data_IF_370083154197
#
_entry.id   IF_370083154197
#
_cell.length_a   1.000
_cell.length_b   1.000
_cell.length_c   1.000
_cell.angle_alpha   90.00
_cell.angle_beta   90.00
_cell.angle_gamma   90.00
#
_symmetry.space_group_name_H-M   'P 1'
#
loop_
_entity.id
_entity.type
_entity.pdbx_description
1 polymer ?
#
# COMPACT_ATOMS: atom_id res chain seq x y z
N UNK A 1 81.79 -216.76 63.45
CA UNK A 1 81.97 -215.78 63.82
C UNK A 1 83.02 -214.90 63.33
N UNK A 2 82.77 -213.98 62.26
CA UNK A 2 83.10 -213.17 61.89
C UNK A 2 82.85 -211.79 60.80
N UNK A 3 81.56 -212.25 60.33
CA UNK A 3 80.39 -211.53 59.80
C UNK A 3 79.63 -210.06 60.05
N UNK A 4 79.30 -210.81 61.86
CA UNK A 4 78.39 -209.51 62.64
C UNK A 4 79.46 -208.56 62.55
N UNK A 5 80.37 -208.44 62.83
CA UNK A 5 80.98 -207.69 63.49
C UNK A 5 81.05 -206.63 62.64
N UNK A 6 80.96 -206.80 61.35
CA UNK A 6 81.65 -206.31 59.67
C UNK A 6 80.00 -205.16 59.61
N UNK A 7 79.06 -206.08 59.58
CA UNK A 7 77.42 -205.19 59.71
C UNK A 7 77.32 -203.84 60.57
N UNK A 8 77.66 -204.02 62.32
CA UNK A 8 77.26 -203.43 63.16
C UNK A 8 78.30 -202.26 62.67
N UNK A 9 79.44 -202.11 62.58
CA UNK A 9 80.28 -201.02 62.15
C UNK A 9 79.67 -200.55 60.62
N UNK A 10 79.24 -200.85 59.69
CA UNK A 10 78.53 -200.40 58.62
C UNK A 10 77.30 -199.69 58.80
N UNK A 11 76.64 -200.15 59.71
CA UNK A 11 74.93 -199.43 59.83
C UNK A 11 75.88 -197.98 60.74
N UNK A 12 76.84 -198.09 61.69
CA UNK A 12 77.68 -196.99 62.37
C UNK A 12 77.88 -195.83 61.40
N UNK A 13 78.78 -196.28 60.51
CA UNK A 13 78.98 -195.20 59.69
C UNK A 13 78.03 -194.93 58.61
N UNK A 14 76.76 -195.78 58.16
CA UNK A 14 75.58 -195.31 57.51
C UNK A 14 74.54 -193.93 58.52
N UNK A 15 74.80 -194.21 59.86
CA UNK A 15 74.17 -193.33 60.70
C UNK A 15 74.84 -192.01 60.99
N UNK A 16 76.28 -192.49 60.99
CA UNK A 16 77.38 -191.19 60.72
C UNK A 16 76.72 -190.57 59.17
N UNK A 17 77.23 -191.20 58.48
CA UNK A 17 76.88 -190.26 57.12
C UNK A 17 75.07 -189.67 56.98
N UNK A 18 74.21 -190.10 57.34
CA UNK A 18 73.08 -189.61 57.59
C UNK A 18 73.01 -188.18 58.18
N UNK A 19 73.44 -188.22 59.73
CA UNK A 19 73.60 -187.09 60.47
C UNK A 19 74.69 -186.42 59.96
N UNK A 20 75.16 -186.17 58.92
CA UNK A 20 76.25 -185.50 58.28
C UNK A 20 75.30 -184.94 57.17
N UNK A 21 74.43 -185.57 56.24
CA UNK A 21 73.52 -185.16 55.20
C UNK A 21 72.78 -184.84 55.55
N UNK A 22 71.87 -184.79 56.96
CA UNK A 22 71.14 -184.00 57.69
C UNK A 22 71.24 -182.47 58.10
N UNK A 23 72.30 -182.95 58.26
CA UNK A 23 73.27 -181.43 58.86
C UNK A 23 73.82 -180.45 57.95
N UNK A 24 74.08 -181.06 56.73
CA UNK A 24 74.21 -180.30 55.40
C UNK A 24 73.07 -179.47 54.60
N UNK A 25 72.13 -180.38 54.62
CA UNK A 25 70.82 -180.04 54.27
C UNK A 25 69.96 -178.74 55.55
N UNK A 26 70.11 -179.31 56.51
CA UNK A 26 69.33 -177.89 56.95
C UNK A 26 70.59 -176.52 56.85
N UNK A 27 72.06 -177.04 56.99
CA UNK A 27 72.39 -175.69 56.78
C UNK A 27 72.56 -175.00 55.10
N UNK A 28 72.09 -175.99 54.07
CA UNK A 28 72.05 -175.84 52.91
C UNK A 28 70.72 -174.96 52.74
N UNK A 29 69.32 -175.23 53.66
CA UNK A 29 67.93 -174.78 53.44
C UNK A 29 67.43 -173.59 54.77
N UNK A 30 69.02 -173.16 55.53
CA UNK A 30 69.14 -172.14 56.39
C UNK A 30 69.71 -170.95 55.36
N UNK A 31 70.71 -170.84 54.41
CA UNK A 31 71.65 -170.25 53.75
C UNK A 31 70.83 -170.34 52.59
N UNK A 32 69.88 -170.70 51.78
CA UNK A 32 68.75 -171.07 50.87
C UNK A 32 67.85 -169.74 51.73
N UNK A 33 67.20 -170.27 52.68
CA UNK A 33 65.93 -169.30 53.32
C UNK A 33 66.61 -168.02 53.82
N UNK A 34 67.66 -167.56 54.29
CA UNK A 34 68.32 -166.39 54.48
C UNK A 34 68.84 -165.70 53.32
N UNK A 35 69.51 -166.39 52.34
CA UNK A 35 69.51 -165.62 51.00
C UNK A 35 68.26 -165.07 50.13
N UNK A 36 67.25 -165.88 50.28
CA UNK A 36 66.44 -165.38 49.69
C UNK A 36 65.14 -164.23 51.20
N UNK A 37 65.24 -164.10 52.06
CA UNK A 37 65.11 -163.15 53.08
C UNK A 37 66.09 -162.12 52.90
N UNK A 38 67.50 -161.90 52.59
CA UNK A 38 68.46 -160.99 52.01
C UNK A 38 67.70 -159.91 50.89
N UNK A 39 67.30 -161.11 49.72
CA UNK A 39 67.11 -160.39 48.31
C UNK A 39 65.33 -159.50 48.42
N UNK A 40 64.50 -160.12 49.00
CA UNK A 40 63.16 -159.82 49.05
C UNK A 40 63.57 -158.34 50.02
N UNK A 41 64.09 -158.41 50.87
CA UNK A 41 64.64 -156.75 51.90
C UNK A 41 65.47 -155.95 50.95
N UNK A 42 66.36 -156.51 50.24
CA UNK A 42 66.74 -155.66 48.91
C UNK A 42 66.16 -155.14 48.09
N UNK A 43 65.12 -155.77 47.52
CA UNK A 43 64.32 -155.33 46.48
C UNK A 43 62.88 -154.39 47.23
N UNK A 44 62.86 -154.66 48.56
CA UNK A 44 61.99 -153.78 49.27
C UNK A 44 62.29 -152.24 49.65
N UNK A 45 63.54 -152.46 49.98
CA UNK A 45 64.38 -151.26 49.96
C UNK A 45 64.85 -150.32 48.53
N UNK A 46 64.51 -151.51 47.80
CA UNK A 46 65.23 -150.61 45.81
C UNK A 46 63.19 -150.07 45.82
N UNK A 47 62.42 -150.98 45.93
CA UNK A 47 60.74 -150.34 46.13
C UNK A 47 61.06 -149.08 46.68
N UNK A 48 61.12 -148.52 47.68
CA UNK A 48 61.31 -147.61 48.74
C UNK A 48 61.99 -146.70 48.07
N UNK A 49 63.31 -146.69 47.41
CA UNK A 49 64.13 -145.70 46.62
C UNK A 49 63.06 -145.09 45.62
N UNK A 50 62.84 -146.48 44.62
CA UNK A 50 62.05 -145.86 43.12
C UNK A 50 60.55 -145.05 43.99
N UNK A 51 60.05 -145.33 44.73
CA UNK A 51 58.99 -144.58 45.55
C UNK A 51 59.08 -143.13 46.01
N UNK A 52 60.49 -143.04 46.49
CA UNK A 52 61.04 -141.78 47.09
C UNK A 52 61.39 -140.84 46.18
N UNK A 53 62.06 -141.69 44.69
CA UNK A 53 62.63 -140.68 44.05
C UNK A 53 61.36 -140.50 42.86
N UNK A 54 59.98 -140.78 42.36
CA UNK A 54 58.87 -140.80 42.09
C UNK A 54 58.19 -139.20 43.07
N UNK A 55 58.28 -139.34 44.63
CA UNK A 55 57.43 -138.69 44.75
C UNK A 55 58.40 -137.04 44.89
N UNK A 56 59.80 -137.26 44.94
CA UNK A 56 61.13 -135.93 44.76
C UNK A 56 60.64 -135.52 43.46
N UNK A 57 60.30 -136.13 42.09
CA UNK A 57 59.99 -135.99 40.74
C UNK A 57 58.89 -135.17 40.69
N UNK A 58 57.36 -135.21 42.03
CA UNK A 58 56.92 -135.41 41.68
C UNK A 58 56.47 -133.59 42.40
N UNK A 59 56.97 -133.70 43.37
CA UNK A 59 57.63 -132.41 43.92
C UNK A 59 58.37 -131.19 43.29
N UNK A 60 59.26 -131.72 42.56
CA UNK A 60 60.07 -131.07 41.48
C UNK A 60 58.87 -130.58 40.36
N UNK A 61 58.21 -131.39 39.43
CA UNK A 61 56.75 -130.70 38.96
C UNK A 61 56.23 -129.97 39.60
N UNK A 62 56.02 -130.01 40.58
CA UNK A 62 54.17 -129.16 41.37
C UNK A 62 55.68 -127.53 41.38
N UNK A 63 56.98 -127.77 41.97
CA UNK A 63 57.45 -126.81 42.50
C UNK A 63 57.89 -125.89 40.96
N UNK A 64 58.03 -126.36 39.56
CA UNK A 64 58.58 -125.94 38.37
C UNK A 64 57.09 -125.08 37.86
N UNK A 65 55.44 -125.84 38.11
CA UNK A 65 54.39 -125.22 38.14
C UNK A 65 54.05 -124.29 39.13
N UNK A 66 54.62 -124.14 39.84
CA UNK A 66 54.20 -123.19 40.57
C UNK A 66 55.27 -122.10 40.50
N UNK A 67 56.56 -122.09 40.02
CA UNK A 67 57.32 -121.07 39.90
C UNK A 67 56.55 -120.48 38.34
N UNK A 68 56.45 -121.36 37.18
CA UNK A 68 55.87 -120.94 35.95
C UNK A 68 54.07 -119.83 36.63
N UNK A 69 53.35 -120.46 37.41
CA UNK A 69 52.66 -119.71 37.76
C UNK A 69 53.09 -118.03 38.46
N UNK A 70 53.29 -117.98 39.18
CA UNK A 70 54.29 -117.24 39.77
C UNK A 70 55.26 -115.86 38.95
N UNK A 71 55.84 -116.85 37.87
CA UNK A 71 56.65 -115.59 36.71
C UNK A 71 55.34 -114.99 35.91
N UNK A 72 54.12 -115.55 35.69
CA UNK A 72 53.01 -115.26 34.99
C UNK A 72 52.06 -114.30 35.86
N UNK A 73 52.07 -114.50 37.32
CA UNK A 73 51.51 -113.56 38.04
C UNK A 73 52.12 -112.10 37.91
N UNK A 74 53.41 -112.19 38.15
CA UNK A 74 54.19 -110.90 37.87
C UNK A 74 54.31 -110.35 36.74
N UNK A 75 54.16 -111.11 35.75
CA UNK A 75 53.99 -110.31 33.98
C UNK A 75 52.93 -109.86 34.07
N UNK A 76 51.73 -110.71 34.39
CA UNK A 76 50.65 -109.91 34.56
C UNK A 76 50.07 -108.85 35.56
N UNK A 77 50.61 -108.88 36.56
CA UNK A 77 51.09 -107.15 37.40
C UNK A 77 51.65 -106.31 37.06
N UNK A 78 52.76 -106.45 36.19
CA UNK A 78 53.61 -105.52 35.54
C UNK A 78 52.94 -105.29 34.00
N UNK A 79 52.10 -105.77 33.64
CA UNK A 79 51.25 -105.49 32.49
C UNK A 79 49.88 -104.47 32.97
N UNK A 80 49.32 -104.82 34.27
CA UNK A 80 48.48 -104.27 34.85
C UNK A 80 48.67 -102.93 34.82
N UNK A 81 49.92 -103.07 35.70
CA UNK A 81 51.08 -101.43 36.46
C UNK A 81 51.26 -100.56 35.21
N UNK A 82 51.55 -101.18 34.09
CA UNK A 82 51.98 -100.35 32.95
C UNK A 82 50.66 -99.85 32.39
N UNK A 83 49.64 -100.96 32.60
CA UNK A 83 48.40 -100.55 31.52
C UNK A 83 47.34 -99.51 32.49
N UNK A 84 47.48 -99.21 33.95
CA UNK A 84 46.96 -98.22 35.01
C UNK A 84 47.83 -96.79 34.84
N UNK A 85 49.09 -97.17 34.38
CA UNK A 85 50.18 -96.07 34.41
C UNK A 85 49.48 -95.21 32.88
N UNK A 86 49.35 -96.22 31.68
CA UNK A 86 48.75 -95.43 30.61
C UNK A 86 47.05 -95.06 30.62
N UNK A 87 46.09 -95.47 31.38
CA UNK A 87 45.02 -95.04 31.10
C UNK A 87 45.42 -93.37 31.90
N UNK A 88 46.20 -93.45 33.49
CA UNK A 88 46.07 -91.95 34.29
C UNK A 88 46.93 -91.08 33.64
N UNK A 89 47.94 -91.25 32.27
CA UNK A 89 47.80 -90.60 31.43
C UNK A 89 47.30 -90.29 30.60
N UNK A 90 46.86 -90.62 29.72
CA UNK A 90 45.80 -90.95 29.04
C UNK A 90 44.40 -90.02 29.60
N UNK A 91 43.95 -90.52 30.88
CA UNK A 91 42.92 -89.81 31.85
C UNK A 91 43.42 -88.12 32.44
N UNK A 92 44.67 -87.61 31.99
CA UNK A 92 45.63 -86.53 32.29
C UNK A 92 45.59 -85.41 31.23
N UNK A 93 45.92 -86.95 29.69
CA UNK A 93 46.15 -85.45 28.85
C UNK A 93 44.46 -85.34 28.65
N UNK A 94 43.25 -86.37 28.38
CA UNK A 94 42.32 -85.75 28.24
C UNK A 94 41.43 -84.41 29.39
N UNK A 95 41.89 -84.61 30.28
CA UNK A 95 41.67 -83.61 31.36
C UNK A 95 42.24 -82.13 30.31
N UNK A 96 43.24 -82.21 30.29
CA UNK A 96 44.05 -81.17 29.61
C UNK A 96 43.74 -80.78 28.69
N UNK A 97 43.53 -81.35 27.04
CA UNK A 97 42.41 -80.78 26.30
C UNK A 97 41.06 -80.64 26.72
N UNK A 98 40.37 -80.89 27.25
CA UNK A 98 39.40 -80.43 28.03
C UNK A 98 39.66 -79.19 28.53
N UNK A 99 40.66 -78.92 29.17
CA UNK A 99 40.73 -77.67 29.98
C UNK A 99 40.92 -76.77 28.65
N UNK A 100 42.21 -77.03 27.94
CA UNK A 100 42.21 -76.02 26.94
C UNK A 100 40.98 -75.88 26.30
N UNK A 101 40.07 -76.74 25.81
CA UNK A 101 38.97 -76.52 24.70
C UNK A 101 38.11 -75.86 25.25
N UNK A 102 37.96 -75.82 26.62
CA UNK A 102 37.34 -74.98 27.79
C UNK A 102 37.31 -73.50 27.37
N UNK A 103 38.73 -73.55 28.08
CA UNK A 103 39.52 -72.17 28.09
C UNK A 103 39.22 -71.15 25.88
N UNK A 104 39.77 -72.00 25.36
CA UNK A 104 39.62 -71.53 23.91
C UNK A 104 37.52 -71.27 23.87
N UNK A 105 36.77 -72.24 24.58
CA UNK A 105 35.72 -71.59 23.81
C UNK A 105 35.38 -70.63 24.80
N UNK A 106 35.68 -70.56 26.17
CA UNK A 106 35.39 -69.16 27.62
C UNK A 106 35.84 -68.15 26.36
N UNK A 107 37.19 -68.20 25.84
CA UNK A 107 37.64 -66.78 24.61
C UNK A 107 36.95 -66.79 23.93
N UNK A 108 37.01 -67.50 22.92
CA UNK A 108 35.63 -67.20 22.02
C UNK A 108 34.68 -66.56 22.10
N UNK A 109 33.61 -67.17 23.26
CA UNK A 109 32.39 -66.17 24.12
C UNK A 109 32.44 -64.98 24.50
N UNK A 110 33.93 -64.84 25.37
CA UNK A 110 34.16 -63.28 25.39
C UNK A 110 34.20 -62.33 24.22
N UNK A 111 35.03 -62.78 23.30
CA UNK A 111 35.21 -61.79 22.33
C UNK A 111 33.81 -62.04 21.54
N UNK A 112 33.01 -62.42 21.34
CA UNK A 112 31.22 -62.59 20.75
C UNK A 112 31.09 -61.57 21.30
N UNK A 113 31.14 -61.68 22.87
CA UNK A 113 30.26 -60.72 23.66
C UNK A 113 31.11 -59.14 23.79
N UNK A 114 32.29 -58.92 23.44
CA UNK A 114 32.94 -58.05 23.58
C UNK A 114 32.25 -57.18 22.20
N UNK A 115 32.54 -57.89 21.04
CA UNK A 115 32.06 -57.77 19.71
C UNK A 115 30.58 -57.15 19.50
N UNK A 116 29.49 -57.95 20.23
CA UNK A 116 28.07 -57.37 20.17
C UNK A 116 28.30 -56.09 21.25
N UNK A 117 28.93 -55.84 22.19
CA UNK A 117 28.71 -54.61 23.04
C UNK A 117 29.78 -53.32 21.86
N UNK A 118 30.11 -53.67 21.27
CA UNK A 118 31.29 -52.73 20.08
C UNK A 118 29.98 -52.45 18.99
N UNK A 119 29.18 -53.75 18.50
CA UNK A 119 28.02 -53.23 17.93
C UNK A 119 26.90 -52.47 18.44
N UNK A 120 26.57 -52.28 20.08
CA UNK A 120 25.95 -51.80 20.15
C UNK A 120 26.11 -50.31 20.59
N UNK A 121 27.23 -50.13 21.17
CA UNK A 121 28.14 -48.96 20.92
C UNK A 121 28.01 -48.13 19.78
N UNK A 122 28.42 -48.99 18.92
CA UNK A 122 27.94 -48.12 17.22
C UNK A 122 26.96 -47.57 16.80
N UNK A 123 25.54 -48.48 16.98
CA UNK A 123 24.58 -48.42 16.95
C UNK A 123 24.09 -47.17 17.83
N UNK A 124 24.22 -47.09 18.88
CA UNK A 124 23.38 -46.00 19.70
C UNK A 124 24.27 -44.71 19.51
N UNK A 125 25.96 -44.55 18.73
CA UNK A 125 26.31 -43.32 18.33
C UNK A 125 25.83 -43.07 16.97
N UNK A 126 25.28 -44.40 16.08
CA UNK A 126 24.49 -43.73 14.44
C UNK A 126 23.15 -43.13 14.77
N UNK A 127 22.02 -43.46 16.00
CA UNK A 127 21.10 -43.01 16.40
C UNK A 127 21.35 -41.35 16.96
N UNK A 128 22.13 -41.24 17.31
CA UNK A 128 22.60 -40.30 18.42
C UNK A 128 23.08 -38.91 17.33
N UNK A 129 23.92 -39.38 15.99
CA UNK A 129 24.46 -38.65 14.85
C UNK A 129 23.20 -38.60 14.01
N UNK A 130 22.18 -39.35 14.12
CA UNK A 130 20.82 -38.94 12.79
C UNK A 130 19.63 -38.04 13.44
N UNK A 131 19.88 -38.35 15.08
CA UNK A 131 19.20 -37.25 15.81
C UNK A 131 19.59 -35.82 15.82
N UNK A 132 21.49 -35.81 16.03
CA UNK A 132 21.82 -34.55 15.64
C UNK A 132 22.04 -33.79 14.06
N UNK A 133 21.46 -34.96 13.21
CA UNK A 133 21.63 -34.33 11.74
C UNK A 133 20.32 -33.64 11.43
N UNK A 134 19.36 -34.56 12.13
CA UNK A 134 17.48 -34.05 12.47
C UNK A 134 17.71 -32.90 12.68
N UNK A 135 18.17 -32.07 13.99
CA UNK A 135 18.48 -30.60 14.64
C UNK A 135 18.85 -30.31 13.80
N UNK A 136 20.03 -30.36 13.06
CA UNK A 136 20.90 -29.15 12.58
C UNK A 136 20.11 -29.05 10.98
N UNK A 137 19.30 -29.97 10.02
CA UNK A 137 18.59 -29.75 9.11
C UNK A 137 17.12 -29.16 9.19
N UNK A 138 16.72 -29.43 10.70
CA UNK A 138 15.47 -28.23 11.41
C UNK A 138 16.07 -26.69 11.37
N UNK A 139 17.23 -26.69 12.73
CA UNK A 139 18.08 -25.30 12.39
C UNK A 139 18.44 -24.65 11.09
N UNK A 140 18.80 -24.93 10.35
CA UNK A 140 19.16 -25.02 8.67
C UNK A 140 17.84 -24.30 8.15
N UNK A 141 16.95 -24.90 8.15
CA UNK A 141 15.31 -24.46 7.76
C UNK A 141 14.73 -23.48 8.64
N UNK A 142 15.16 -23.33 9.79
CA UNK A 142 14.67 -22.28 10.72
C UNK A 142 15.68 -20.61 10.26
N UNK A 143 17.02 -20.92 9.97
CA UNK A 143 17.70 -19.97 9.53
C UNK A 143 17.27 -19.86 8.18
N UNK A 144 16.88 -20.72 6.69
CA UNK A 144 16.71 -20.09 5.73
C UNK A 144 15.33 -19.18 6.01
N UNK A 145 14.31 -19.55 6.72
CA UNK A 145 13.27 -18.67 7.06
C UNK A 145 13.21 -17.56 7.45
N UNK A 146 14.56 -17.56 8.53
CA UNK A 146 14.92 -15.99 8.81
C UNK A 146 15.91 -15.16 8.28
N UNK A 147 16.50 -15.34 7.17
CA UNK A 147 16.65 -15.34 6.37
C UNK A 147 15.98 -14.43 5.00
N UNK A 148 14.99 -15.19 4.98
CA UNK A 148 14.10 -15.22 3.55
C UNK A 148 13.15 -13.64 4.39
N UNK A 149 12.67 -13.85 5.69
CA UNK A 149 12.00 -12.87 6.90
C UNK A 149 12.71 -11.85 6.49
N UNK A 150 14.16 -11.85 6.79
CA UNK A 150 15.20 -10.45 7.01
C UNK A 150 14.78 -9.60 5.43
N UNK A 151 15.52 -10.28 4.01
CA UNK A 151 15.13 -10.26 2.79
C UNK A 151 13.86 -9.05 2.58
N UNK A 152 12.39 -10.09 3.27
CA UNK A 152 11.53 -9.10 3.16
C UNK A 152 11.20 -8.04 3.47
N UNK A 153 11.45 -7.80 4.97
CA UNK A 153 11.73 -6.75 5.76
C UNK A 153 12.45 -5.40 4.87
N UNK A 154 13.83 -5.84 4.55
CA UNK A 154 14.84 -5.58 4.13
C UNK A 154 14.33 -4.52 2.79
N UNK A 155 13.35 -5.19 1.98
CA UNK A 155 12.89 -4.85 0.77
C UNK A 155 11.56 -4.22 1.37
N UNK A 156 10.69 -4.02 2.17
CA UNK A 156 9.62 -3.15 2.90
C UNK A 156 10.39 -2.10 2.87
N UNK A 157 11.21 -1.94 4.08
CA UNK A 157 11.92 -0.85 4.32
C UNK A 157 12.29 -0.10 3.39
N UNK A 158 13.04 -0.25 2.22
CA UNK A 158 13.76 0.29 1.03
C UNK A 158 12.05 0.79 0.80
N UNK A 159 11.53 0.01 0.20
CA UNK A 159 10.22 0.68 -0.44
C UNK A 159 9.13 2.02 0.32
N UNK A 160 9.28 1.35 1.58
CA UNK A 160 8.80 2.61 2.92
C UNK A 160 9.88 3.64 3.00
N UNK A 161 10.96 3.70 2.94
CA UNK A 161 11.92 4.56 2.41
C UNK A 161 11.85 5.78 1.24
N UNK A 162 11.50 5.03 0.13
CA UNK A 162 11.44 5.11 -1.10
C UNK A 162 10.04 6.28 -1.27
N UNK A 163 8.83 6.36 -0.29
CA UNK A 163 7.59 6.18 -0.04
C UNK A 163 7.08 7.60 0.74
N UNK A 164 8.19 7.78 1.40
CA UNK A 164 8.63 8.90 2.25
C UNK A 164 9.23 10.12 2.04
N UNK A 165 10.61 9.42 1.21
CA UNK A 165 11.04 10.57 0.29
C UNK A 165 10.04 10.95 -0.75
N UNK A 166 9.20 10.45 -1.75
CA UNK A 166 8.74 10.87 -2.88
C UNK A 166 7.68 12.13 -2.01
N UNK A 167 7.04 11.69 -0.96
CA UNK A 167 6.02 12.44 -0.15
C UNK A 167 6.89 13.57 0.53
N UNK A 168 8.14 13.90 1.24
CA UNK A 168 8.66 14.82 1.42
C UNK A 168 9.02 15.70 0.03
N UNK A 169 9.51 15.14 -0.93
CA UNK A 169 9.75 16.29 -2.43
C UNK A 169 8.42 16.62 -2.50
N UNK A 170 7.01 15.72 -2.93
CA UNK A 170 5.89 16.66 -3.12
C UNK A 170 5.38 17.60 -1.81
N UNK A 171 5.53 17.84 -0.86
CA UNK A 171 5.11 18.88 0.49
C UNK A 171 6.28 19.80 0.21
N UNK A 172 7.22 19.39 -0.20
CA UNK A 172 8.32 20.33 -0.24
C UNK A 172 8.05 21.21 -1.79
N UNK A 173 7.56 20.46 -3.06
CA UNK A 173 7.08 21.49 -3.99
C UNK A 173 5.84 22.23 -3.83
N UNK A 174 4.74 21.43 -2.85
CA UNK A 174 3.79 22.36 -2.36
C UNK A 174 4.26 23.77 -1.86
N UNK A 175 5.03 23.45 -0.68
CA UNK A 175 5.93 24.38 0.26
C UNK A 175 6.44 25.52 -0.72
N UNK A 176 7.23 25.56 -1.73
CA UNK A 176 7.78 26.47 -2.81
C UNK A 176 6.19 26.86 -3.71
N UNK A 177 5.23 26.06 -4.36
CA UNK A 177 4.22 27.16 -4.43
C UNK A 177 3.36 27.47 -3.83
N UNK A 178 3.27 27.29 -2.66
CA UNK A 178 2.68 28.21 -1.59
C UNK A 178 3.59 29.39 -1.20
N UNK A 179 4.57 29.93 -1.18
CA UNK A 179 5.51 30.80 -1.21
C UNK A 179 5.96 31.61 -2.50
N UNK A 180 5.49 31.22 -3.69
CA UNK A 180 5.33 31.64 -4.47
C UNK A 180 3.84 32.39 -4.48
N UNK A 181 3.18 31.38 -4.00
CA UNK A 181 1.65 32.70 -4.05
C UNK A 181 1.48 33.34 -3.09
N UNK A 182 2.17 33.26 -2.16
CA UNK A 182 2.09 34.31 -1.13
C UNK A 182 2.72 35.54 -1.64
N UNK A 183 4.44 35.76 -2.13
CA UNK A 183 5.00 36.63 -2.78
C UNK A 183 3.80 37.13 -3.67
N UNK A 184 3.40 36.41 -5.04
CA UNK A 184 2.19 37.12 -5.67
C UNK A 184 1.70 38.06 -5.29
N UNK A 185 0.94 37.43 -3.96
CA UNK A 185 -0.10 38.06 -3.63
C UNK A 185 0.08 39.10 -3.00
N UNK A 186 1.98 39.09 -1.94
CA UNK A 186 2.18 40.66 -1.26
C UNK A 186 2.43 41.31 -2.63
N UNK A 187 2.79 41.34 -3.62
CA UNK A 187 3.31 42.20 -4.56
C UNK A 187 1.77 42.58 -5.43
N UNK A 188 0.84 42.01 -5.44
CA UNK A 188 -0.78 42.52 -5.45
C UNK A 188 -1.04 43.13 -5.16
N UNK A 189 -0.67 43.50 -3.51
CA UNK A 189 -1.15 43.98 -2.29
C UNK A 189 -0.42 45.70 -2.31
N UNK A 190 0.88 45.40 -2.36
CA UNK A 190 1.62 46.38 -2.35
C UNK A 190 1.53 47.29 -3.96
N UNK A 191 0.62 46.71 -5.31
CA UNK A 191 0.45 47.32 -6.36
C UNK A 191 -1.03 47.90 -5.91
N UNK A 192 -2.27 47.59 -5.27
CA UNK A 192 -3.57 47.89 -4.56
C UNK A 192 -3.13 49.14 -3.92
N UNK A 193 -2.11 49.53 -2.85
CA UNK A 193 -1.40 49.88 -2.00
C UNK A 193 -1.59 51.53 -2.84
N UNK A 194 -0.76 50.92 -3.38
CA UNK A 194 0.09 51.78 -4.57
C UNK A 194 -0.52 53.28 -5.21
N UNK A 195 -1.94 52.06 -5.95
CA UNK A 195 -2.35 52.59 -6.73
C UNK A 195 -3.55 53.31 -5.82
N UNK A 196 -4.11 53.00 -4.73
CA UNK A 196 -4.78 53.28 -3.83
C UNK A 196 -4.56 54.98 -3.18
N UNK A 197 -3.03 54.85 -3.19
CA UNK A 197 -2.32 56.22 -2.27
C UNK A 197 -2.59 57.47 -3.48
N UNK A 198 -2.37 56.65 -4.74
CA UNK A 198 -2.60 57.72 -5.62
C UNK A 198 -3.70 58.42 -6.25
N UNK A 199 -4.89 57.53 -6.54
CA UNK A 199 -6.44 57.69 -6.19
C UNK A 199 -6.46 58.80 -4.56
N UNK A 200 -6.27 58.74 -4.12
CA UNK A 200 -6.16 59.76 -2.49
C UNK A 200 -5.56 61.23 -3.04
N UNK A 201 -3.97 60.67 -3.68
CA UNK A 201 -3.71 62.00 -3.73
C UNK A 201 -4.34 62.92 -4.84
N UNK A 202 -5.12 62.31 -6.09
CA UNK A 202 -5.74 62.79 -7.10
C UNK A 202 -6.86 62.91 -6.58
N UNK A 203 -7.98 62.53 -5.82
CA UNK A 203 -8.81 63.04 -4.96
C UNK A 203 -8.46 64.45 -3.82
N UNK A 204 -7.37 64.21 -3.59
CA UNK A 204 -7.47 65.70 -2.65
C UNK A 204 -6.44 66.86 -3.53
N UNK A 205 -6.65 66.35 -4.35
CA UNK A 205 -6.07 67.82 -5.49
C UNK A 205 -7.34 68.31 -5.94
N UNK A 206 -8.28 67.35 -6.63
CA UNK A 206 -9.59 67.50 -7.00
C UNK A 206 -10.59 68.58 -6.07
N UNK A 207 -10.44 67.97 -4.44
CA UNK A 207 -10.92 68.72 -4.01
C UNK A 207 -10.56 70.28 -3.63
N UNK A 208 -9.08 70.52 -3.24
CA UNK A 208 -8.48 71.56 -3.60
C UNK A 208 -9.06 72.39 -4.77
N UNK A 209 -9.23 71.89 -6.22
CA UNK A 209 -9.57 72.81 -7.56
C UNK A 209 -10.96 72.65 -7.32
N UNK A 210 -11.71 72.23 -6.43
CA UNK A 210 -13.06 72.54 -6.61
C UNK A 210 -13.72 73.20 -5.01
N UNK A 211 -13.00 73.13 -4.43
CA UNK A 211 -12.30 74.65 -3.46
C UNK A 211 -12.14 76.24 -4.04
N UNK A 212 -10.98 76.06 -4.47
CA UNK A 212 -11.08 77.53 -5.85
C UNK A 212 -11.85 77.81 -6.70
N UNK A 213 -12.50 76.47 -7.12
CA UNK A 213 -13.56 76.92 -8.27
C UNK A 213 -14.56 77.40 -7.34
N UNK A 214 -15.27 77.18 -6.58
CA UNK A 214 -16.18 77.89 -5.48
C UNK A 214 -15.98 79.13 -4.58
N UNK A 215 -15.04 79.52 -4.67
CA UNK A 215 -13.96 80.76 -4.29
C UNK A 215 -13.96 81.89 -5.57
N UNK A 216 -13.74 81.12 -6.22
CA UNK A 216 -14.28 82.03 -7.74
C UNK A 216 -15.67 82.82 -8.32
N UNK A 217 -15.93 81.21 -8.06
CA UNK A 217 -17.74 81.54 -8.04
C UNK A 217 -18.46 82.30 -7.28
N UNK A 218 -17.97 82.91 -6.11
CA UNK A 218 -18.11 83.55 -4.84
C UNK A 218 -17.88 84.67 -5.25
N UNK A 219 -16.47 84.94 -5.75
CA UNK A 219 -16.00 86.38 -6.19
C UNK A 219 -16.67 86.82 -7.19
N UNK A 220 -16.51 86.01 -8.45
CA UNK A 220 -17.85 86.52 -9.38
C UNK A 220 -19.31 87.04 -9.21
N UNK A 221 -19.52 86.03 -8.09
CA UNK A 221 -21.25 86.18 -7.74
C UNK A 221 -20.93 87.42 -7.08
N UNK A 222 -20.19 87.76 -6.44
CA UNK A 222 -20.25 89.54 -5.67
C UNK A 222 -20.00 91.02 -6.44
N UNK A 223 -19.09 90.40 -7.30
CA UNK A 223 -18.41 91.14 -8.19
C UNK A 223 -19.75 91.66 -9.44
N UNK A 224 -20.60 90.85 -9.42
CA UNK A 224 -21.90 90.84 -9.95
C UNK A 224 -23.08 91.72 -9.35
N UNK A 225 -22.58 91.59 -7.92
CA UNK A 225 -24.04 91.83 -7.33
C UNK A 225 -23.33 93.03 -7.11
N UNK A 226 -21.94 93.70 -7.18
CA UNK A 226 -21.95 94.84 -6.69
C UNK A 226 -22.25 95.93 -8.31
N UNK A 227 -21.78 94.96 -9.49
CA UNK A 227 -22.09 95.78 -10.36
C UNK A 227 -23.88 95.93 -10.92
N UNK A 228 -24.55 95.18 -10.58
CA UNK A 228 -25.40 95.09 -10.31
C UNK A 228 -26.25 96.16 -9.22
N UNK A 229 -25.91 96.24 -8.11
CA UNK A 229 -26.13 97.83 -7.24
C UNK A 229 -25.86 99.17 -7.47
N UNK A 230 -24.59 99.06 -8.52
CA UNK A 230 -23.96 100.34 -9.23
C UNK A 230 -24.99 101.09 -10.50
N UNK A 231 -25.51 99.73 -10.92
CA UNK A 231 -26.33 100.15 -12.30
C UNK A 231 -28.03 100.21 -12.06
N UNK A 232 -28.34 99.58 -10.69
CA UNK A 232 -29.38 99.80 -10.39
C UNK A 232 -29.03 101.45 -9.76
N UNK A 233 -28.57 102.26 -8.86
CA UNK A 233 -28.22 103.53 -8.32
C UNK A 233 -28.15 103.88 -9.37
N UNK A 234 -27.72 104.06 -10.62
CA UNK A 234 -27.58 104.69 -11.89
C UNK A 234 -28.52 104.59 -12.65
N UNK A 235 -29.50 104.09 -12.82
CA UNK A 235 -31.03 104.16 -13.34
C UNK A 235 -31.59 104.26 -12.53
N UNK A 236 -31.31 104.91 -11.21
CA UNK A 236 -32.46 105.59 -10.19
C UNK A 236 -32.07 106.73 -10.03
N UNK A 237 -30.89 106.90 -10.37
CA UNK A 237 -30.59 108.71 -10.68
C UNK A 237 -30.91 109.19 -11.83
N UNK A 238 -30.92 108.25 -13.24
CA UNK A 238 -31.40 108.57 -14.23
C UNK A 238 -32.67 108.82 -14.45
N UNK A 239 -33.65 108.26 -14.02
CA UNK A 239 -34.66 107.93 -13.42
C UNK A 239 -35.26 109.04 -12.62
N UNK A 240 -34.90 109.72 -11.47
CA UNK A 240 -35.04 111.11 -11.04
C UNK A 240 -34.81 112.25 -11.96
N UNK A 241 -34.10 112.40 -12.90
CA UNK A 241 -33.31 112.81 -13.47
C UNK A 241 -34.53 113.09 -14.53
N UNK A 242 -34.89 112.15 -15.10
CA UNK A 242 -36.11 112.21 -16.54
C UNK A 242 -37.43 112.58 -15.07
N UNK A 243 -37.90 112.65 -14.60
CA UNK A 243 -39.08 112.43 -13.30
C UNK A 243 -39.13 114.53 -13.17
N UNK A 244 -37.84 114.60 -13.09
CA UNK A 244 -37.79 116.27 -12.95
C UNK A 244 -37.95 116.71 -14.03
N UNK A 245 -37.29 116.33 -15.58
CA UNK A 245 -37.77 117.16 -16.69
C UNK A 245 -38.47 117.23 -17.04
N UNK A 246 -39.66 116.05 -16.42
CA UNK A 246 -41.17 115.76 -16.52
C UNK A 246 -42.11 116.62 -16.39
N UNK A 247 -41.34 116.88 -14.82
CA UNK A 247 -42.36 117.98 -13.96
C UNK A 247 -42.29 119.10 -14.87
N UNK A 248 -40.48 119.44 -14.85
CA UNK A 248 -40.43 120.86 -16.21
C UNK A 248 -41.03 121.04 -17.34
N UNK A 249 -41.30 120.02 -17.89
CA UNK A 249 -42.39 119.85 -19.10
C UNK A 249 -43.87 120.39 -18.78
N UNK A 250 -44.35 119.41 -17.88
CA UNK A 250 -45.84 119.73 -17.35
C UNK A 250 -45.71 121.15 -17.13
N UNK A 251 -45.18 121.65 -16.14
CA UNK A 251 -45.13 123.01 -16.11
C UNK A 251 -45.31 124.01 -16.87
N UNK A 252 -44.36 123.98 -18.45
CA UNK A 252 -44.55 124.73 -19.29
C UNK A 252 -45.49 124.35 -20.48
N UNK A 253 -46.73 122.87 -20.28
CA UNK A 253 -47.06 122.32 -21.12
C UNK A 253 -48.70 122.67 -20.77
N UNK A 254 -49.17 123.66 -19.75
CA UNK A 254 -50.48 124.15 -19.14
C UNK A 254 -51.35 125.31 -20.09
N UNK A 255 -50.56 125.23 -21.18
CA UNK A 255 -51.60 126.29 -21.70
C UNK A 255 -51.21 125.39 -24.02
N UNK A 256 -52.47 124.42 -24.19
CA UNK A 256 -52.73 124.29 -25.50
C UNK A 256 -53.56 122.87 -25.74
N UNK A 257 -54.77 122.87 -25.92
CA UNK A 257 -55.45 121.83 -26.33
C UNK A 257 -55.85 121.82 -27.60
N UNK A 258 -55.64 121.37 -28.54
CA UNK A 258 -55.86 121.09 -30.01
C UNK A 258 -56.86 120.15 -30.67
N UNK A 259 -58.45 120.62 -30.28
CA UNK A 259 -58.89 120.01 -31.00
C UNK A 259 -58.73 119.97 -32.71
N UNK A 260 -58.47 118.26 -33.43
CA UNK A 260 -58.62 117.85 -34.72
C UNK A 260 -59.89 117.27 -35.06
N UNK A 261 -60.23 118.28 -36.38
CA UNK A 261 -61.76 117.61 -36.84
C UNK A 261 -61.04 117.06 -38.28
N UNK A 262 -61.74 116.07 -38.41
CA UNK A 262 -60.94 115.12 -40.04
C UNK A 262 -63.06 115.00 -40.82
N UNK A 263 -62.55 115.57 -42.09
CA UNK A 263 -63.60 115.52 -42.76
C UNK A 263 -63.32 113.94 -43.85
N UNK A 264 -64.16 113.43 -43.84
CA UNK A 264 -64.04 112.05 -44.93
C UNK A 264 -64.12 112.41 -46.01
N UNK A 265 -62.99 111.95 -47.24
CA UNK A 265 -63.24 111.83 -48.28
C UNK A 265 -64.43 111.23 -49.23
N UNK A 266 -65.13 112.06 -50.41
CA UNK A 266 -66.28 111.52 -50.83
C UNK A 266 -65.97 110.96 -52.00
N UNK A 267 -66.51 109.45 -52.43
CA UNK A 267 -65.90 108.76 -53.06
C UNK A 267 -67.64 108.82 -54.35
N UNK A 268 -67.79 109.41 -55.78
CA UNK A 268 -68.42 108.77 -56.66
C UNK A 268 -68.40 107.93 -57.27
N UNK A 269 -69.48 106.67 -57.11
CA UNK A 269 -69.52 105.27 -58.16
C UNK A 269 -70.18 105.77 -59.06
N UNK A 270 -69.74 105.86 -60.38
CA UNK A 270 -70.63 105.66 -61.48
C UNK A 270 -71.35 104.32 -61.89
N UNK A 271 -72.29 104.19 -61.98
CA UNK A 271 -73.01 102.74 -62.51
C UNK A 271 -73.43 103.15 -63.99
N UNK A 272 -72.30 102.17 -64.81
CA UNK A 272 -73.24 102.58 -66.38
C UNK A 272 -74.44 102.15 -66.40
N UNK A 273 -75.48 102.50 -67.17
CA UNK A 273 -76.93 102.60 -67.65
C UNK A 273 -77.61 101.19 -68.05
N UNK A 274 -76.88 100.32 -68.66
CA UNK A 274 -77.60 99.46 -69.90
C UNK A 274 -77.49 98.26 -69.05
N UNK A 275 -78.48 98.07 -68.12
CA UNK A 275 -79.16 96.44 -68.28
C UNK A 275 -78.68 95.19 -68.50
N UNK A 276 -78.22 94.47 -67.48
CA UNK A 276 -78.42 93.53 -66.49
C UNK A 276 -78.85 93.26 -65.36
N UNK A 277 -80.04 93.10 -64.42
CA UNK A 277 -80.01 93.15 -63.02
C UNK A 277 -79.41 92.54 -62.34
N UNK A 278 -78.38 92.56 -61.73
CA UNK A 278 -77.22 91.84 -60.87
C UNK A 278 -78.17 92.56 -59.82
N UNK A 279 -79.01 91.81 -59.21
CA UNK A 279 -79.15 90.98 -58.25
C UNK A 279 -78.16 91.54 -56.33
N UNK A 280 -76.83 92.28 -56.70
CA UNK A 280 -75.95 92.89 -56.08
C UNK A 280 -75.17 93.11 -56.76
N UNK A 281 -75.29 94.62 -56.56
CA UNK A 281 -73.73 95.51 -57.04
C UNK A 281 -72.49 94.92 -56.14
N UNK A 282 -71.83 94.15 -56.94
CA UNK A 282 -70.31 93.85 -56.38
C UNK A 282 -69.55 95.41 -56.11
N UNK A 283 -69.48 95.85 -55.06
CA UNK A 283 -68.28 97.07 -55.49
C UNK A 283 -66.86 96.19 -56.05
N UNK A 284 -66.19 96.91 -56.70
CA UNK A 284 -64.69 96.69 -56.97
C UNK A 284 -63.91 96.98 -55.92
N UNK A 285 -64.40 96.20 -54.80
CA UNK A 285 -63.42 95.94 -53.83
C UNK A 285 -62.05 96.25 -53.71
N UNK A 286 -61.43 95.35 -54.48
CA UNK A 286 -59.76 95.70 -54.95
C UNK A 286 -59.26 96.88 -55.35
N UNK A 287 -60.57 97.81 -56.06
CA UNK A 287 -59.91 98.87 -56.57
C UNK A 287 -60.05 100.34 -55.64
N UNK A 288 -60.99 100.11 -54.99
CA UNK A 288 -61.12 101.04 -53.74
C UNK A 288 -60.06 100.83 -52.34
N UNK A 289 -59.84 99.68 -51.74
CA UNK A 289 -58.46 99.49 -51.34
C UNK A 289 -56.94 99.89 -51.69
N UNK A 290 -56.93 99.83 -53.34
CA UNK A 290 -56.03 100.03 -54.01
C UNK A 290 -56.13 102.02 -53.62
N UNK A 291 -56.91 102.13 -53.98
CA UNK A 291 -56.74 104.05 -53.72
C UNK A 291 -56.70 104.73 -52.06
N UNK A 292 -57.07 103.64 -51.43
CA UNK A 292 -57.09 103.73 -49.99
C UNK A 292 -55.70 103.80 -49.55
N UNK A 293 -54.97 102.53 -50.09
CA UNK A 293 -53.91 102.30 -49.69
C UNK A 293 -52.69 102.98 -50.17
N UNK A 294 -53.06 103.20 -51.40
CA UNK A 294 -51.89 103.88 -52.35
C UNK A 294 -52.23 105.43 -52.42
N UNK A 295 -53.23 105.96 -52.38
CA UNK A 295 -53.43 107.59 -52.45
C UNK A 295 -53.63 108.33 -51.11
N UNK A 296 -55.03 107.40 -50.50
CA UNK A 296 -55.31 108.38 -49.14
C UNK A 296 -53.94 107.98 -47.82
N UNK A 297 -53.92 106.88 -47.83
CA UNK A 297 -52.93 106.71 -46.27
C UNK A 297 -51.97 106.94 -46.28
N UNK A 298 -50.71 107.18 -47.19
CA UNK A 298 -49.42 107.55 -47.39
C UNK A 298 -49.06 108.96 -46.70
N UNK A 299 -50.27 109.88 -47.36
CA UNK A 299 -50.17 111.60 -46.80
C UNK A 299 -50.78 111.50 -45.07
N UNK A 300 -51.83 111.01 -44.96
CA UNK A 300 -52.32 110.35 -43.62
C UNK A 300 -51.34 109.92 -42.50
N UNK A 301 -50.59 109.17 -42.86
CA UNK A 301 -49.46 108.22 -42.30
C UNK A 301 -48.24 109.07 -42.31
N UNK A 302 -47.95 110.06 -43.42
CA UNK A 302 -47.08 111.64 -43.26
C UNK A 302 -46.65 112.22 -42.00
N UNK A 303 -48.45 112.58 -41.69
CA UNK A 303 -49.13 113.60 -40.77
C UNK A 303 -48.44 113.29 -39.49
N UNK A 304 -48.68 111.83 -39.24
CA UNK A 304 -48.60 110.90 -38.24
C UNK A 304 -47.46 110.47 -37.34
N UNK A 305 -47.05 110.10 -38.31
CA UNK A 305 -45.57 109.59 -38.33
C UNK A 305 -44.62 110.49 -37.69
N UNK A 306 -44.40 110.45 -36.35
CA UNK A 306 -43.48 111.49 -35.93
C UNK A 306 -41.76 110.70 -36.10
N UNK A 307 -41.11 111.74 -36.78
CA UNK A 307 -39.61 111.73 -37.55
C UNK A 307 -38.80 110.30 -37.20
N UNK A 308 -38.70 109.69 -36.15
CA UNK A 308 -37.41 108.46 -35.37
C UNK A 308 -37.91 107.41 -35.77
N UNK A 309 -38.85 106.79 -36.79
CA UNK A 309 -38.72 105.17 -36.98
C UNK A 309 -38.59 105.18 -38.52
N UNK A 310 -38.03 106.45 -39.43
CA UNK A 310 -37.96 106.33 -40.78
C UNK A 310 -36.88 105.14 -41.42
N UNK A 311 -36.63 103.69 -40.86
CA UNK A 311 -36.15 103.08 -41.25
C UNK A 311 -36.81 101.68 -41.55
N UNK A 312 -37.51 101.68 -42.71
CA UNK A 312 -37.80 100.12 -43.59
C UNK A 312 -38.47 99.18 -43.11
N UNK A 313 -39.36 98.65 -42.29
CA UNK A 313 -40.17 97.38 -42.62
C UNK A 313 -41.22 97.56 -42.37
N UNK A 314 -41.81 98.88 -40.66
CA UNK A 314 -43.27 98.72 -40.17
C UNK A 314 -44.76 99.24 -41.40
N UNK A 315 -44.35 99.59 -42.36
CA UNK A 315 -44.51 100.47 -43.60
C UNK A 315 -45.26 99.60 -44.43
N UNK A 316 -44.24 98.48 -44.45
CA UNK A 316 -44.92 97.39 -45.26
C UNK A 316 -45.81 96.37 -44.73
N UNK A 317 -45.58 96.51 -42.96
CA UNK A 317 -46.91 95.75 -42.25
C UNK A 317 -47.72 96.82 -41.74
N UNK A 318 -48.92 97.66 -42.53
CA UNK A 318 -49.98 98.38 -42.10
C UNK A 318 -50.57 98.10 -40.60
N UNK A 319 -49.60 98.98 -40.24
CA UNK A 319 -50.62 98.66 -38.42
C UNK A 319 -51.90 98.23 -38.16
N UNK A 320 -51.57 97.44 -37.11
CA UNK A 320 -52.65 97.16 -37.00
C UNK A 320 -54.08 97.83 -36.87
N UNK A 321 -53.96 99.12 -36.57
CA UNK A 321 -54.60 99.93 -36.06
C UNK A 321 -55.18 100.48 -37.38
N UNK A 322 -54.42 100.57 -38.65
CA UNK A 322 -54.99 101.63 -39.76
C UNK A 322 -55.47 100.54 -40.58
N UNK A 323 -55.05 98.92 -40.70
CA UNK A 323 -55.71 97.83 -41.65
C UNK A 323 -57.58 98.13 -40.38
N UNK A 324 -57.81 97.87 -39.05
CA UNK A 324 -58.74 97.98 -39.11
C UNK A 324 -59.37 99.19 -39.28
N UNK A 325 -59.15 100.29 -39.20
CA UNK A 325 -59.76 102.02 -40.05
C UNK A 325 -60.18 101.74 -41.39
N UNK A 326 -59.43 100.77 -42.41
CA UNK A 326 -59.70 100.13 -43.74
C UNK A 326 -61.14 99.46 -43.88
N UNK A 327 -60.98 98.37 -42.83
CA UNK A 327 -61.79 98.02 -42.71
C UNK A 327 -63.38 98.57 -42.27
N UNK A 328 -63.39 99.48 -41.22
CA UNK A 328 -64.62 100.03 -40.86
C UNK A 328 -64.98 100.85 -41.32
N UNK A 329 -64.27 101.76 -42.38
CA UNK A 329 -64.30 102.83 -43.77
C UNK A 329 -64.82 101.64 -44.82
N UNK A 330 -64.43 100.70 -45.64
CA UNK A 330 -65.41 99.71 -46.19
C UNK A 330 -66.67 99.08 -45.41
N UNK A 331 -66.28 98.38 -44.17
CA UNK A 331 -68.18 98.39 -43.74
C UNK A 331 -68.95 99.61 -43.63
N UNK A 332 -68.31 100.44 -43.59
CA UNK A 332 -69.39 101.98 -43.66
C UNK A 332 -70.00 102.59 -45.28
N UNK A 333 -68.56 101.87 -45.73
CA UNK A 333 -69.32 102.86 -47.14
C UNK A 333 -69.92 101.03 -48.10
N UNK A 334 -69.80 100.18 -47.04
CA UNK A 334 -71.01 98.98 -47.90
C UNK A 334 -72.22 99.07 -47.13
N UNK A 335 -72.43 99.55 -45.93
CA UNK A 335 -73.53 99.44 -45.33
C UNK A 335 -74.10 100.51 -45.98
N UNK A 336 -73.99 101.63 -46.29
CA UNK A 336 -74.42 103.25 -47.12
C UNK A 336 -74.63 102.73 -48.18
N UNK A 337 -74.04 101.89 -49.15
CA UNK A 337 -74.85 101.59 -50.02
C UNK A 337 -75.62 100.75 -50.35
N UNK A 338 -75.50 99.57 -48.93
CA UNK A 338 -76.66 98.39 -48.97
C UNK A 338 -77.91 99.61 -48.55
N UNK A 339 -78.21 100.28 -47.94
CA UNK A 339 -78.56 101.16 -47.74
C UNK A 339 -79.45 102.39 -48.30
N UNK A 340 -78.36 102.84 -49.28
CA UNK A 340 -79.31 103.39 -50.79
C UNK A 340 -79.97 102.59 -51.62
N UNK A 341 -79.38 101.45 -52.12
CA UNK A 341 -79.79 100.62 -53.21
C UNK A 341 -81.19 99.47 -52.58
N UNK A 342 -80.93 99.30 -50.88
CA UNK A 342 -81.69 98.69 -50.35
C UNK A 342 -83.48 99.61 -50.75
N UNK A 343 -83.70 100.98 -50.56
CA UNK A 343 -84.42 102.27 -50.79
C UNK A 343 -84.77 101.70 -52.24
N UNK A 344 -83.87 101.50 -53.22
CA UNK A 344 -84.23 101.74 -54.45
C UNK A 344 -85.12 100.34 -54.67
N UNK A 345 -85.22 98.82 -54.35
CA UNK A 345 -85.98 97.88 -54.84
C UNK A 345 -87.32 98.24 -54.02
N UNK A 346 -87.82 99.17 -53.07
CA UNK A 346 -89.23 99.65 -52.75
C UNK A 346 -89.87 100.93 -53.47
N UNK A 347 -89.27 101.43 -54.44
CA UNK A 347 -89.50 102.72 -55.34
C UNK A 347 -89.86 102.82 -57.14
N UNK A 348 -89.38 100.96 -57.29
CA UNK A 348 -89.90 100.79 -58.43
C UNK A 348 -90.81 99.52 -58.51
N UNK A 349 -92.50 99.93 -58.39
CA UNK A 349 -93.47 99.92 -59.23
C UNK A 349 -94.25 100.63 -59.19
N UNK A 350 -94.54 100.87 -60.92
CA UNK A 350 -94.61 102.25 -61.88
C UNK A 350 -95.62 102.90 -61.67
N UNK A 351 -95.61 103.86 -62.35
CA UNK A 351 -96.97 105.15 -61.87
C UNK A 351 -97.52 105.23 -63.35
N UNK A 352 -99.18 105.10 -63.55
CA UNK A 352 -100.14 105.67 -64.52
C UNK A 352 -100.06 105.12 -65.81
N UNK A 353 -101.38 105.28 -66.83
CA UNK A 353 -102.34 106.42 -65.99
C UNK A 353 -103.59 106.14 -64.98
#
# INVERSE_FOLDING_TARGET
MRMREKVGKLELEMASLRAELDGTTAELNQSSAAATAALEAQREAERQRIEAVADAADVARRLASLEGQLRAEREARVTAENLLASASSASHEAEREAKESAQAAAEHLARATAGEDSLAAIRARLSDAEARNRELESSVAIAKEASANAASLHSQEATAHRASKASLLAAENELRALKRRAEGAEAKLAAAEGALRKARGDAATRDRELGRAKEQAAEAEARAEYLRAGAARERDSRAALVEEAKAEVARRATGQVLRLVVVAPTVRVQVPPDGDALERPRLPVAKLRAVLREEILPPFVRIFGRQETATSAAVEAGEPWLNALVEDLERGIEAQLRETFAGVATTRATPSP
#
